data_IF_955218656062
#
_entry.id   IF_955218656062
#
_cell.length_a   1.000
_cell.length_b   1.000
_cell.length_c   1.000
_cell.angle_alpha   90.00
_cell.angle_beta   90.00
_cell.angle_gamma   90.00
#
_symmetry.space_group_name_H-M   'P 1'
#
loop_
_entity.id
_entity.type
_entity.pdbx_description
1 polymer ?
#
# COMPACT_ATOMS: atom_id res chain seq x y z
N UNK A 1 10.34 -1.19 -8.16
CA UNK A 1 11.08 -1.73 -9.21
C UNK A 1 10.89 -3.14 -9.64
N UNK A 2 9.61 -3.08 -10.71
CA UNK A 2 9.41 -4.07 -11.45
C UNK A 2 11.00 -4.72 -12.19
N UNK A 3 11.27 -5.90 -11.83
CA UNK A 3 12.73 -6.05 -12.43
C UNK A 3 12.22 -6.74 -14.14
N UNK A 4 12.55 -6.42 -15.15
CA UNK A 4 12.70 -6.88 -16.50
C UNK A 4 12.94 -8.27 -16.95
N UNK A 5 13.68 -8.98 -16.30
CA UNK A 5 14.31 -9.87 -16.39
C UNK A 5 13.21 -11.21 -16.25
N UNK A 6 11.93 -10.49 -15.61
CA UNK A 6 11.20 -12.07 -16.11
C UNK A 6 10.27 -12.05 -17.04
N UNK A 7 10.63 -11.20 -18.00
CA UNK A 7 9.43 -10.92 -19.36
C UNK A 7 10.27 -11.40 -20.11
N UNK A 8 9.66 -11.83 -21.35
CA UNK A 8 9.91 -13.30 -22.23
C UNK A 8 10.32 -12.53 -23.30
N UNK A 9 9.38 -11.17 -23.70
CA UNK A 9 8.60 -10.68 -24.88
C UNK A 9 9.05 -9.78 -25.13
N UNK A 10 9.35 -8.22 -25.99
CA UNK A 10 9.33 -6.83 -25.81
C UNK A 10 7.84 -6.29 -25.96
N UNK A 11 6.49 -7.39 -25.89
CA UNK A 11 5.20 -7.06 -26.03
C UNK A 11 5.44 -6.79 -24.63
N UNK A 12 5.61 -7.78 -23.84
CA UNK A 12 4.70 -8.25 -22.35
C UNK A 12 6.10 -6.91 -22.09
N UNK A 13 6.81 -6.27 -22.05
CA UNK A 13 7.50 -5.03 -21.66
C UNK A 13 6.42 -3.85 -21.79
N UNK A 14 6.03 -3.62 -23.51
CA UNK A 14 5.06 -2.50 -23.44
C UNK A 14 4.02 -2.66 -22.49
N UNK A 15 3.34 -3.71 -22.21
CA UNK A 15 2.17 -3.90 -21.52
C UNK A 15 2.59 -3.22 -19.94
N UNK A 16 3.74 -4.00 -19.70
CA UNK A 16 4.00 -3.82 -18.03
C UNK A 16 4.25 -2.30 -17.71
N UNK A 17 4.94 -1.28 -18.93
CA UNK A 17 4.99 0.04 -18.62
C UNK A 17 3.34 0.66 -19.04
N UNK A 18 2.59 0.35 -19.82
CA UNK A 18 1.24 1.10 -19.72
C UNK A 18 0.64 0.79 -18.36
N UNK A 19 0.76 -0.72 -17.16
CA UNK A 19 0.10 -0.90 -16.38
C UNK A 19 0.25 -0.47 -15.23
N UNK A 20 1.81 0.34 -15.23
CA UNK A 20 2.99 0.96 -14.53
C UNK A 20 1.92 1.68 -13.41
N UNK A 21 1.20 3.27 -14.51
CA UNK A 21 0.59 4.17 -13.69
C UNK A 21 -0.59 4.12 -13.12
N UNK A 22 -1.22 2.89 -13.06
CA UNK A 22 -2.33 2.25 -12.62
C UNK A 22 -1.78 1.34 -11.19
N UNK A 23 -0.76 0.46 -11.56
CA UNK A 23 0.01 0.26 -10.15
C UNK A 23 0.56 1.35 -9.15
N UNK A 24 1.02 2.29 -9.52
CA UNK A 24 1.31 3.37 -8.63
C UNK A 24 -0.28 4.25 -8.23
N UNK A 25 -1.18 4.39 -8.68
CA UNK A 25 -2.73 5.12 -8.51
C UNK A 25 -2.72 4.22 -7.17
N UNK A 26 -3.02 2.97 -7.73
CA UNK A 26 -3.26 1.85 -6.46
C UNK A 26 -2.64 2.13 -5.27
N UNK A 27 -0.94 2.52 -5.55
CA UNK A 27 -0.48 2.61 -3.84
C UNK A 27 -0.91 3.79 -3.14
N UNK A 28 -1.15 5.00 -4.04
CA UNK A 28 -1.78 6.14 -3.84
C UNK A 28 -3.20 6.28 -3.04
N UNK A 29 -3.96 5.33 -3.50
CA UNK A 29 -5.55 5.00 -2.71
C UNK A 29 -4.72 4.09 -1.78
N UNK A 30 -4.01 3.17 -1.41
CA UNK A 30 -3.65 2.41 -0.06
C UNK A 30 -3.02 3.52 1.01
N UNK A 31 -2.59 4.18 0.59
CA UNK A 31 -1.83 5.34 0.95
C UNK A 31 -2.53 6.81 2.10
N UNK A 32 -4.03 6.55 0.98
CA UNK A 32 -4.72 7.48 1.77
C UNK A 32 -5.23 7.35 3.40
N UNK A 33 -5.55 8.33 4.03
CA UNK A 33 -6.16 7.73 5.31
C UNK A 33 -8.01 7.93 5.40
N UNK A 34 -8.41 6.89 5.70
CA UNK A 34 -9.85 7.23 5.57
C UNK A 34 -10.54 7.82 7.00
N UNK A 35 -11.35 8.51 6.62
CA UNK A 35 -12.06 8.99 7.31
C UNK A 35 -12.89 8.14 8.20
N UNK A 36 -13.17 8.49 9.57
CA UNK A 36 -13.72 7.88 10.79
C UNK A 36 -15.45 7.29 10.14
N UNK A 37 -15.84 9.18 9.94
CA UNK A 37 -17.17 8.73 9.61
C UNK A 37 -17.62 7.98 8.17
N UNK A 38 -16.36 7.59 7.04
CA UNK A 38 -16.43 7.36 5.76
C UNK A 38 -16.27 5.73 5.87
N UNK A 39 -16.04 5.52 6.87
CA UNK A 39 -14.58 4.02 6.52
C UNK A 39 -15.63 3.03 6.07
N UNK A 40 -16.90 2.92 6.66
CA UNK A 40 -17.53 1.74 5.68
C UNK A 40 -17.47 1.58 4.21
N UNK A 41 -17.28 2.97 4.02
CA UNK A 41 -17.70 3.24 1.95
C UNK A 41 -16.45 3.03 1.73
N UNK A 42 -14.84 4.03 2.41
CA UNK A 42 -13.76 4.76 1.94
C UNK A 42 -13.01 3.18 2.18
N UNK A 43 -12.81 1.88 2.47
CA UNK A 43 -12.42 0.87 2.89
C UNK A 43 -13.41 0.38 1.57
N UNK A 44 -13.99 0.31 1.10
CA UNK A 44 -14.21 -1.18 -0.17
C UNK A 44 -13.30 -1.25 -1.46
N UNK A 45 -12.93 -0.06 -1.82
CA UNK A 45 -11.89 0.06 -3.06
C UNK A 45 -10.86 -0.63 -2.53
N UNK A 46 -10.03 -0.66 -1.52
CA UNK A 46 -8.49 -1.38 -1.10
C UNK A 46 -8.88 -2.77 -0.46
N UNK A 47 -10.06 -2.70 0.14
CA UNK A 47 -10.38 -3.95 0.37
C UNK A 47 -10.58 -5.35 -0.91
N UNK A 48 -11.31 -5.05 -1.67
CA UNK A 48 -10.98 -5.66 -3.16
C UNK A 48 -10.01 -5.37 -3.77
N UNK A 49 -8.98 -4.76 -3.76
CA UNK A 49 -7.77 -4.91 -4.46
C UNK A 49 -6.75 -5.53 -3.72
N UNK A 50 -6.59 -5.64 -2.48
CA UNK A 50 -5.99 -6.20 -1.51
C UNK A 50 -6.48 -8.44 -1.67
N UNK A 51 -8.12 -8.35 -1.52
CA UNK A 51 -8.90 -9.30 -2.12
C UNK A 51 -8.49 -10.04 -3.55
N UNK A 52 -7.96 -9.21 -4.38
CA UNK A 52 -7.43 -9.74 -5.43
C UNK A 52 -6.35 -9.91 -5.90
N UNK A 53 -5.15 -9.17 -5.26
CA UNK A 53 -3.99 -9.46 -4.96
C UNK A 53 -3.82 -10.69 -4.03
N UNK A 54 -4.37 -11.14 -3.36
CA UNK A 54 -4.56 -12.40 -2.48
C UNK A 54 -4.78 -13.33 -3.68
N UNK A 55 -5.88 -13.67 -4.75
CA UNK A 55 -6.22 -14.15 -5.32
C UNK A 55 -4.96 -14.57 -6.59
N UNK A 56 -4.09 -13.16 -7.15
CA UNK A 56 -3.08 -13.61 -7.48
C UNK A 56 -1.84 -14.41 -6.76
N UNK A 57 -2.11 -15.03 -5.10
CA UNK A 57 -1.22 -15.73 -4.74
C UNK A 57 0.17 -14.89 -4.00
N UNK A 58 -0.10 -13.53 -4.11
CA UNK A 58 0.84 -13.49 -3.15
C UNK A 58 0.47 -13.22 -1.85
N UNK A 59 1.65 -13.00 -0.83
CA UNK A 59 1.38 -13.16 0.71
C UNK A 59 0.90 -11.96 1.15
N UNK A 60 0.87 -10.88 0.72
CA UNK A 60 0.61 -9.38 1.38
C UNK A 60 1.11 -8.04 0.37
N UNK A 61 1.14 -7.20 1.06
CA UNK A 61 1.08 -5.65 0.01
C UNK A 61 1.77 -4.84 0.98
N UNK A 62 2.77 -4.16 0.18
CA UNK A 62 3.62 -2.76 1.16
C UNK A 62 3.48 -1.88 0.01
N UNK A 63 3.19 -0.64 1.08
CA UNK A 63 2.71 0.60 0.45
C UNK A 63 3.27 1.65 1.22
N UNK A 64 3.12 2.90 1.28
CA UNK A 64 3.50 3.92 1.80
C UNK A 64 3.06 4.30 2.95
N UNK A 65 3.29 4.85 3.78
CA UNK A 65 2.63 5.27 4.59
C UNK A 65 2.52 6.40 5.05
N UNK A 66 1.21 7.00 5.61
CA UNK A 66 0.89 8.51 5.05
C UNK A 66 0.94 9.33 6.51
N UNK A 67 1.83 8.82 7.52
CA UNK A 67 2.53 9.66 8.45
C UNK A 67 3.98 10.06 8.13
N UNK A 68 4.55 9.01 7.62
CA UNK A 68 6.09 9.13 7.69
C UNK A 68 6.47 9.00 6.27
N UNK A 69 7.89 8.67 6.40
CA UNK A 69 8.98 8.08 5.14
C UNK A 69 8.83 6.78 4.86
N UNK A 70 8.29 5.93 6.39
CA UNK A 70 8.37 4.66 5.72
C UNK A 70 7.16 4.30 5.50
N UNK A 71 7.16 2.67 5.68
CA UNK A 71 6.30 1.82 4.90
C UNK A 71 5.46 1.10 5.61
N UNK A 72 3.83 0.68 5.16
CA UNK A 72 3.33 0.14 5.93
C UNK A 72 3.09 -1.69 5.02
N UNK A 73 2.92 -2.79 5.98
CA UNK A 73 2.65 -3.88 5.55
C UNK A 73 1.53 -4.75 6.03
N UNK A 74 0.62 -5.24 4.69
CA UNK A 74 -0.20 -5.82 5.18
C UNK A 74 -0.16 -7.31 5.05
N UNK A 75 -0.18 -8.37 5.96
CA UNK A 75 0.48 -9.54 5.21
C UNK A 75 -1.15 -10.61 5.18
N UNK A 76 -1.38 -11.26 4.29
CA UNK A 76 -2.88 -11.93 4.08
C UNK A 76 -2.81 -12.70 5.02
N UNK A 77 -1.72 -13.57 5.68
CA UNK A 77 -1.25 -14.80 6.46
C UNK A 77 -0.73 -14.43 7.57
N UNK A 78 -0.79 -13.46 8.86
CA UNK A 78 0.07 -13.41 10.07
C UNK A 78 0.28 -14.32 10.45
N UNK A 79 0.34 -15.43 10.15
CA UNK A 79 1.29 -16.26 10.73
C UNK A 79 2.53 -16.58 10.04
N UNK A 80 3.16 -16.23 8.73
CA UNK A 80 4.46 -15.71 8.36
C UNK A 80 5.46 -15.15 8.90
N UNK A 81 4.46 -14.07 9.66
CA UNK A 81 5.06 -13.22 10.47
C UNK A 81 5.50 -13.52 11.89
N UNK A 82 6.80 -12.76 12.74
CA UNK A 82 6.78 -13.05 13.95
C UNK A 82 7.22 -11.22 14.61
N UNK A 83 5.94 -11.13 15.50
CA UNK A 83 5.99 -9.80 15.76
C UNK A 83 7.17 -9.42 16.76
N UNK A 84 8.09 -8.14 16.79
CA UNK A 84 8.72 -7.86 17.21
C UNK A 84 8.29 -7.08 18.63
N UNK A 85 9.36 -6.02 18.91
CA UNK A 85 8.72 -5.71 20.48
C UNK A 85 8.02 -4.53 20.05
N UNK A 86 6.70 -4.29 21.05
CA UNK A 86 5.59 -3.34 21.20
C UNK A 86 5.53 -2.60 22.33
N UNK A 87 6.10 -1.02 21.80
CA UNK A 87 5.87 -0.21 22.79
C UNK A 87 4.75 1.22 23.18
N UNK A 88 3.96 1.08 23.71
CA UNK A 88 2.81 2.02 23.69
C UNK A 88 3.54 3.78 23.95
N UNK A 89 2.85 4.42 23.34
CA UNK A 89 3.42 6.00 23.49
C UNK A 89 2.09 6.36 23.44
N UNK A 90 2.52 7.96 24.44
CA UNK A 90 1.52 8.94 24.06
C UNK A 90 1.85 9.66 23.79
N UNK A 91 0.80 10.62 22.72
CA UNK A 91 1.43 11.52 21.75
C UNK A 91 1.10 12.88 22.51
N UNK A 92 2.23 13.66 22.92
CA UNK A 92 2.42 14.39 23.63
C UNK A 92 2.08 16.17 22.90
N UNK A 93 2.49 16.13 21.53
CA UNK A 93 2.06 16.96 20.78
C UNK A 93 1.92 16.72 19.17
N UNK A 94 1.83 17.47 18.83
CA UNK A 94 1.62 17.64 16.94
C UNK A 94 1.75 18.76 16.93
N UNK A 95 2.81 19.05 15.50
CA UNK A 95 2.80 20.45 14.76
C UNK A 95 2.87 19.78 13.61
N UNK A 96 1.92 21.01 12.71
CA UNK A 96 1.93 21.12 11.65
C UNK A 96 2.54 22.53 10.74
N UNK A 97 3.53 22.04 10.04
CA UNK A 97 3.81 23.07 9.07
C UNK A 97 3.06 23.66 7.85
N UNK A 98 2.59 24.60 7.39
CA UNK A 98 1.78 24.80 6.30
C UNK A 98 2.54 26.04 5.43
N UNK A 99 2.75 25.75 4.46
CA UNK A 99 3.20 26.51 3.13
C UNK A 99 2.11 26.68 1.78
N UNK A 100 2.18 28.24 1.40
CA UNK A 100 1.14 28.47 0.26
C UNK A 100 1.51 27.67 -0.75
N UNK A 101 0.41 27.20 -1.05
CA UNK A 101 -0.09 26.58 -2.26
C UNK A 101 0.73 26.90 -3.48
#
# INVERSE_FOLDING_TARGET
>A
LVSPFILTDASEIGQLRADLPFLERLGEELTRPVQPTGAAIDYIPSQYLCEFIKKCGFDGVVYRSSVSDGINLALFNPQQAKGGTVALYKVSKVSVEVAAA
#
